data_IF_191804204535
#
_entry.id   IF_191804204535
#
_cell.length_a   1.000
_cell.length_b   1.000
_cell.length_c   1.000
_cell.angle_alpha   90.00
_cell.angle_beta   90.00
_cell.angle_gamma   90.00
#
_symmetry.space_group_name_H-M   'P 1'
#
loop_
_entity.id
_entity.type
_entity.pdbx_description
1 polymer ?
#
# COMPACT_ATOMS: atom_id res chain seq x y z
N UNK A 1 25.72 -7.51 -22.22
CA UNK A 1 25.24 -7.81 -20.63
C UNK A 1 24.62 -6.14 -20.17
N UNK A 2 23.50 -6.08 -20.39
CA UNK A 2 22.83 -4.43 -20.22
C UNK A 2 21.94 -4.67 -18.97
N UNK A 3 23.27 -4.93 -17.98
CA UNK A 3 22.30 -3.94 -16.79
C UNK A 3 21.62 -2.81 -16.52
N UNK A 4 20.36 -2.87 -17.08
CA UNK A 4 19.61 -1.52 -17.04
C UNK A 4 19.79 -1.25 -15.55
N UNK A 5 20.02 0.50 -14.94
CA UNK A 5 19.95 0.48 -13.65
C UNK A 5 18.30 0.71 -13.77
N UNK A 6 17.73 0.22 -12.55
CA UNK A 6 16.21 -0.11 -12.08
C UNK A 6 16.46 1.48 -11.52
N UNK A 7 15.61 2.59 -12.60
CA UNK A 7 15.32 4.09 -11.62
C UNK A 7 13.81 3.30 -10.97
N UNK A 8 13.90 2.94 -10.61
CA UNK A 8 12.42 2.94 -9.47
C UNK A 8 11.74 2.76 -7.97
N UNK A 9 12.96 3.46 -7.57
CA UNK A 9 13.29 4.07 -5.75
C UNK A 9 12.66 5.12 -5.53
N UNK A 10 12.48 5.98 -6.31
CA UNK A 10 11.70 7.38 -6.43
C UNK A 10 10.21 7.92 -5.80
N UNK A 11 9.34 6.97 -6.03
CA UNK A 11 7.84 7.35 -6.39
C UNK A 11 7.32 6.71 -4.97
N UNK A 12 7.87 6.02 -4.63
CA UNK A 12 6.57 5.57 -3.24
C UNK A 12 6.68 6.51 -1.71
N UNK A 13 6.77 7.82 -2.18
CA UNK A 13 7.06 8.39 -1.02
C UNK A 13 5.97 8.41 0.11
N UNK A 14 4.66 7.99 -0.51
CA UNK A 14 3.83 7.36 0.31
C UNK A 14 3.06 6.35 -0.07
N UNK A 15 2.51 5.34 1.51
CA UNK A 15 1.70 4.21 1.31
C UNK A 15 0.32 4.54 1.97
N UNK A 16 -0.53 3.64 1.47
CA UNK A 16 -2.11 3.72 1.92
C UNK A 16 -2.12 2.55 2.80
N UNK A 17 -1.82 3.13 4.04
CA UNK A 17 -1.98 2.24 5.53
C UNK A 17 -3.44 2.27 5.53
N UNK A 18 -4.47 0.49 5.62
CA UNK A 18 -5.42 0.03 5.94
C UNK A 18 -4.79 -0.33 7.56
N UNK A 19 -5.43 0.20 8.57
CA UNK A 19 -5.06 0.02 9.57
C UNK A 19 -6.26 -1.04 10.55
N UNK A 20 -5.91 -1.75 11.17
CA UNK A 20 -7.19 -3.15 11.59
C UNK A 20 -7.61 -2.70 12.83
N UNK A 21 -9.17 -2.37 13.05
CA UNK A 21 -9.85 -2.08 14.31
C UNK A 21 -9.78 -3.26 14.95
N UNK A 22 -9.52 -4.47 14.93
CA UNK A 22 -9.74 -5.50 15.94
C UNK A 22 -7.93 -6.06 16.57
N UNK A 23 -6.89 -5.62 15.70
CA UNK A 23 -5.64 -6.07 15.89
C UNK A 23 -5.18 -5.16 15.60
N UNK A 24 -4.59 -4.04 16.41
CA UNK A 24 -3.64 -3.04 16.56
C UNK A 24 -2.40 -3.33 15.65
N UNK A 25 -1.97 -4.57 15.81
CA UNK A 25 -0.34 -5.35 15.27
C UNK A 25 -0.50 -5.66 14.00
N UNK A 26 -1.90 -5.63 12.77
CA UNK A 26 -1.95 -6.13 11.41
C UNK A 26 -2.51 -5.04 10.53
N UNK A 27 -1.99 -4.29 10.14
CA UNK A 27 -1.54 -2.96 9.01
C UNK A 27 -1.45 -3.62 7.63
N UNK A 28 -2.13 -3.19 6.49
CA UNK A 28 -1.41 -3.65 5.28
C UNK A 28 -1.27 -2.37 4.50
N UNK A 29 -0.29 -1.89 4.41
CA UNK A 29 0.54 -1.07 3.36
C UNK A 29 0.75 -1.43 2.32
N UNK A 30 0.25 -0.50 1.51
CA UNK A 30 0.09 -0.39 0.24
C UNK A 30 1.12 1.04 -0.12
N UNK A 31 2.26 0.71 -1.70
CA UNK A 31 2.51 1.91 -2.30
C UNK A 31 1.56 2.53 -2.68
N UNK A 32 1.48 3.80 -2.68
CA UNK A 32 0.52 5.17 -2.96
C UNK A 32 1.27 6.47 -3.65
N UNK A 33 0.45 6.96 -4.77
CA UNK A 33 1.00 8.60 -4.49
C UNK A 33 0.64 9.59 -3.46
N UNK A 34 0.61 10.63 -4.14
CA UNK A 34 0.28 11.49 -2.71
C UNK A 34 -1.04 11.85 -2.82
N UNK A 35 -1.81 11.58 -3.73
CA UNK A 35 -3.13 11.70 -3.60
C UNK A 35 -4.00 10.55 -3.42
N UNK A 36 -3.04 9.57 -3.07
CA UNK A 36 -3.96 8.05 -2.35
C UNK A 36 -4.02 6.90 -3.77
N UNK A 37 -3.57 7.15 -4.91
CA UNK A 37 -3.70 6.43 -5.75
C UNK A 37 -2.94 5.53 -5.74
N UNK A 38 -3.30 4.17 -5.28
CA UNK A 38 -2.42 2.95 -5.59
C UNK A 38 -2.03 2.03 -6.69
N UNK A 39 -0.99 1.94 -7.02
CA UNK A 39 -0.66 1.45 -8.74
C UNK A 39 -1.14 0.18 -8.93
N UNK A 40 -2.29 -0.74 -8.97
CA UNK A 40 -2.61 -1.98 -8.89
C UNK A 40 -1.42 -2.85 -9.96
N UNK A 41 -0.81 -1.97 -11.17
CA UNK A 41 -0.01 -2.66 -11.91
C UNK A 41 1.39 -3.13 -10.92
N UNK A 42 2.19 -2.07 -10.34
CA UNK A 42 3.22 -1.78 -9.63
C UNK A 42 2.83 -2.95 -8.58
N UNK A 43 1.40 -3.50 -8.37
CA UNK A 43 1.54 -4.55 -7.20
C UNK A 43 1.25 -6.32 -8.01
N UNK A 44 2.09 -7.06 -7.03
CA UNK A 44 1.95 -8.23 -7.17
C UNK A 44 0.81 -9.18 -6.97
N UNK A 45 -0.23 -10.25 -7.54
CA UNK A 45 -1.22 -10.85 -7.48
C UNK A 45 -1.49 -11.17 -6.40
N UNK A 46 -0.88 -11.52 -4.99
CA UNK A 46 -0.93 -11.42 -3.70
C UNK A 46 -1.53 -10.27 -3.08
N UNK A 47 -0.30 -9.03 -3.61
CA UNK A 47 -0.83 -7.50 -2.94
C UNK A 47 -1.84 -7.13 -3.43
N UNK A 48 -1.99 -7.34 -4.29
CA UNK A 48 -3.88 -6.72 -5.17
C UNK A 48 -4.98 -7.78 -4.68
N UNK A 49 -4.99 -8.78 -4.66
CA UNK A 49 -5.97 -9.89 -3.67
C UNK A 49 -6.06 -9.18 -2.34
N UNK A 50 -5.13 -8.99 -1.51
CA UNK A 50 -5.21 -8.20 -0.58
C UNK A 50 -5.97 -6.90 -0.05
N UNK A 51 -5.09 -6.11 -1.51
CA UNK A 51 -5.98 -4.35 -1.59
C UNK A 51 -7.51 -4.89 -1.60
N UNK A 52 -7.41 -5.47 -2.65
CA UNK A 52 -9.21 -5.86 -3.15
C UNK A 52 -9.86 -6.48 -1.45
N UNK A 53 -9.52 -7.53 -0.95
CA UNK A 53 -9.87 -8.19 0.89
C UNK A 53 -10.25 -6.70 1.41
N UNK A 54 -8.79 -5.99 1.80
CA UNK A 54 -8.74 -4.79 2.29
C UNK A 54 -9.79 -4.07 2.06
N UNK A 55 -9.65 -3.87 1.26
CA UNK A 55 -10.83 -2.63 0.64
C UNK A 55 -12.41 -2.65 0.80
N UNK A 56 -12.52 -3.96 0.79
CA UNK A 56 -14.11 -4.79 0.94
C UNK A 56 -14.48 -4.86 2.54
N UNK A 57 -13.45 -4.74 2.94
CA UNK A 57 -13.51 -4.88 4.63
C UNK A 57 -13.28 -3.59 5.51
N UNK A 58 -13.10 -2.88 4.79
CA UNK A 58 -13.19 -1.02 5.48
C UNK A 58 -14.17 -0.63 5.98
N UNK A 59 -14.27 -0.30 7.04
CA UNK A 59 -15.45 0.10 8.21
C UNK A 59 -16.09 -1.24 9.04
N UNK A 60 -15.28 -2.01 8.41
CA UNK A 60 -15.65 -3.43 8.89
C UNK A 60 -14.87 -4.08 10.06
N UNK A 61 -14.01 -4.53 9.23
CA UNK A 61 -12.66 -5.21 10.15
C UNK A 61 -11.34 -3.89 10.32
N UNK A 62 -11.31 -3.39 8.96
CA UNK A 62 -10.01 -2.44 8.85
C UNK A 62 -10.55 -0.92 8.69
N UNK A 63 -9.63 -0.08 9.32
CA UNK A 63 -10.40 1.19 9.56
C UNK A 63 -10.14 2.03 7.66
N UNK A 64 -10.65 3.44 7.57
CA UNK A 64 -10.90 4.05 6.53
C UNK A 64 -9.19 4.24 5.98
N UNK A 65 -8.76 3.41 4.78
CA UNK A 65 -7.07 3.86 4.60
C UNK A 65 -6.83 5.34 4.47
N UNK A 66 -5.90 5.54 5.35
CA UNK A 66 -4.91 6.76 5.33
C UNK A 66 -3.50 6.60 4.50
N UNK A 67 -3.40 7.29 3.69
CA UNK A 67 -2.26 7.83 3.09
C UNK A 67 -1.03 8.40 3.89
N UNK A 68 -0.63 7.71 4.25
CA UNK A 68 0.78 8.56 5.26
C UNK A 68 2.04 8.40 3.88
N UNK A 69 3.43 9.46 4.63
CA UNK A 69 4.48 9.54 4.15
C UNK A 69 4.92 8.07 4.08
N UNK A 70 5.56 7.81 3.03
CA UNK A 70 6.66 6.17 3.62
C UNK A 70 7.96 6.70 4.65
N UNK A 71 7.78 6.80 5.82
CA UNK A 71 8.59 7.18 6.62
C UNK A 71 9.60 6.13 6.69
N UNK A 72 10.63 6.63 5.66
CA UNK A 72 12.25 5.97 5.75
C UNK A 72 12.92 6.34 6.93
N UNK A 73 12.75 5.62 7.96
CA UNK A 73 13.60 5.71 9.10
C UNK A 73 14.95 5.02 8.57
#
# INVERSE_FOLDING_TARGET
MNTAPMPLARHFAFELRFQSLFNEGRALTFPCDAQGHVDMDALSTRARDNYLYARTVVGREFATPAVQPCRLQ
#
